data_IF_570119501127
#
_entry.id   IF_570119501127
#
_cell.length_a   1.000
_cell.length_b   1.000
_cell.length_c   1.000
_cell.angle_alpha   90.00
_cell.angle_beta   90.00
_cell.angle_gamma   90.00
#
_symmetry.space_group_name_H-M   'P 1'
#
loop_
_entity.id
_entity.type
_entity.pdbx_description
1 polymer ?
#
# COMPACT_ATOMS: atom_id res chain seq x y z
N UNK A 1 -4.24 16.14 5.53
CA UNK A 1 -3.51 15.52 4.45
C UNK A 1 -2.63 14.33 4.81
N UNK A 2 -2.90 13.00 3.91
CA UNK A 2 -2.62 11.76 4.88
C UNK A 2 -1.54 11.31 3.01
N UNK A 3 -0.45 10.61 4.05
CA UNK A 3 0.45 10.36 3.25
C UNK A 3 0.47 8.79 2.55
N UNK A 4 0.42 8.67 1.49
CA UNK A 4 0.27 7.23 0.85
C UNK A 4 1.23 6.80 0.40
N UNK A 5 1.89 5.83 1.05
CA UNK A 5 3.20 5.26 0.31
C UNK A 5 2.84 3.78 -1.15
N UNK A 6 3.71 3.70 -1.71
CA UNK A 6 3.24 2.60 -2.96
C UNK A 6 4.62 2.52 -3.19
N UNK A 7 4.61 0.87 -3.19
CA UNK A 7 5.92 0.24 -3.09
C UNK A 7 5.90 -0.80 -4.46
N UNK A 8 6.96 -1.39 -5.76
CA UNK A 8 6.85 -1.64 -6.47
C UNK A 8 8.12 -1.77 -7.46
N UNK A 9 8.35 -2.71 -7.80
CA UNK A 9 9.58 -3.12 -8.62
C UNK A 9 9.49 -2.36 -10.12
N UNK A 10 8.78 -1.77 -10.55
CA UNK A 10 8.67 -1.30 -11.80
C UNK A 10 8.41 0.44 -11.51
N UNK A 11 9.80 1.24 -11.87
CA UNK A 11 9.48 2.30 -11.85
C UNK A 11 7.82 3.32 -12.88
N UNK A 12 7.67 2.84 -13.81
CA UNK A 12 6.29 2.68 -14.00
C UNK A 12 5.26 3.06 -13.62
N UNK A 13 5.37 2.11 -12.87
CA UNK A 13 4.04 1.40 -12.12
C UNK A 13 4.23 2.63 -10.88
N UNK A 14 5.76 2.77 -10.41
CA UNK A 14 5.46 3.93 -9.00
C UNK A 14 4.89 5.48 -10.07
N UNK A 15 5.31 5.62 -11.34
CA UNK A 15 4.80 6.88 -12.10
C UNK A 15 2.98 6.92 -12.31
N UNK A 16 3.21 5.27 -12.38
CA UNK A 16 1.11 5.55 -12.88
C UNK A 16 0.27 5.51 -11.52
N UNK A 17 1.11 5.70 -10.45
CA UNK A 17 0.45 5.75 -9.17
C UNK A 17 0.22 7.06 -8.54
N UNK A 18 1.20 7.68 -8.49
CA UNK A 18 1.39 8.82 -8.76
C UNK A 18 0.31 9.78 -9.27
N UNK A 19 0.25 9.65 -10.60
CA UNK A 19 -0.89 10.01 -11.40
C UNK A 19 -2.23 9.99 -10.95
N UNK A 20 -2.32 8.32 -10.94
CA UNK A 20 -4.05 8.21 -10.35
C UNK A 20 -3.70 8.95 -9.04
N UNK A 21 -3.27 9.42 -7.79
CA UNK A 21 -3.48 10.05 -6.69
C UNK A 21 -3.82 11.36 -7.18
N UNK A 22 -3.02 11.72 -8.25
CA UNK A 22 -2.80 13.48 -8.38
C UNK A 22 -4.56 14.07 -8.87
N UNK A 23 -4.80 12.49 -9.46
CA UNK A 23 -6.25 12.95 -10.62
C UNK A 23 -7.39 12.45 -9.46
N UNK A 24 -7.00 12.30 -8.71
CA UNK A 24 -7.67 11.63 -7.69
C UNK A 24 -8.77 13.25 -6.75
N UNK A 25 -9.81 13.56 -6.49
CA UNK A 25 -10.85 14.50 -6.14
C UNK A 25 -10.95 14.50 -4.69
N UNK A 26 -10.91 14.93 -3.68
CA UNK A 26 -11.26 14.65 -2.31
C UNK A 26 -11.27 15.91 -1.19
N UNK A 27 -11.85 15.63 -0.43
CA UNK A 27 -11.46 16.74 0.91
C UNK A 27 -10.67 16.77 1.13
N UNK A 28 -10.26 15.63 1.23
CA UNK A 28 -8.88 15.56 1.95
C UNK A 28 -7.71 15.12 1.45
N UNK A 29 -6.34 15.63 1.34
CA UNK A 29 -5.67 15.84 -0.09
C UNK A 29 -4.64 14.52 0.44
N UNK A 30 -4.48 14.03 -0.43
CA UNK A 30 -3.43 12.79 -0.69
C UNK A 30 -2.06 13.05 -1.08
N UNK A 31 -0.72 12.40 -0.52
CA UNK A 31 0.04 13.08 -0.68
C UNK A 31 1.17 11.56 -1.24
N UNK A 32 0.95 11.17 -2.79
CA UNK A 32 1.58 9.89 -3.16
C UNK A 32 3.21 10.01 -2.46
N UNK A 33 3.95 8.69 -2.26
CA UNK A 33 5.49 8.60 -2.14
C UNK A 33 5.46 7.29 -2.50
N UNK A 34 6.46 7.16 -3.22
CA UNK A 34 6.92 6.18 -3.71
C UNK A 34 8.10 5.22 -3.71
N UNK A 35 8.42 4.18 -3.47
CA UNK A 35 9.87 3.89 -2.90
C UNK A 35 9.65 2.51 -3.72
N UNK A 36 11.12 2.29 -4.16
CA UNK A 36 11.10 0.47 -4.82
C UNK A 36 11.77 -0.32 -3.41
N UNK A 37 11.27 -1.58 -3.21
CA UNK A 37 11.43 -2.18 -2.52
C UNK A 37 12.82 -2.72 -2.03
N UNK A 38 13.48 -2.82 -1.19
CA UNK A 38 14.77 -3.19 -0.77
C UNK A 38 15.26 -4.72 -0.76
N UNK A 39 16.17 -4.79 -0.39
CA UNK A 39 16.47 -6.25 -0.57
C UNK A 39 16.72 -7.09 0.23
N UNK A 40 16.62 -6.54 1.53
CA UNK A 40 16.35 -6.83 2.87
C UNK A 40 14.82 -6.62 3.74
N UNK A 41 14.36 -7.17 4.00
CA UNK A 41 12.57 -6.69 4.86
C UNK A 41 13.00 -6.20 6.04
N UNK A 42 13.70 -6.39 6.90
CA UNK A 42 13.90 -5.66 7.70
C UNK A 42 14.59 -3.92 8.23
N UNK A 43 15.19 -4.14 6.48
CA UNK A 43 15.82 -2.63 6.15
C UNK A 43 14.86 -1.87 5.67
N UNK A 44 13.52 -2.80 4.41
CA UNK A 44 12.30 -2.44 4.06
C UNK A 44 11.51 -1.72 5.24
N UNK A 45 11.03 -2.08 6.14
CA UNK A 45 10.65 -2.29 7.49
C UNK A 45 11.14 -0.50 8.31
N UNK A 46 12.33 0.03 8.40
CA UNK A 46 12.83 0.61 8.50
C UNK A 46 12.96 2.27 7.88
N UNK A 47 12.72 1.53 6.26
CA UNK A 47 12.75 2.59 5.59
C UNK A 47 11.28 3.15 5.76
N UNK A 48 9.69 2.23 5.74
CA UNK A 48 8.45 2.60 5.99
C UNK A 48 8.71 3.20 7.11
N UNK A 49 9.34 2.91 8.23
CA UNK A 49 9.20 3.77 9.87
C UNK A 49 9.93 5.29 9.25
N UNK A 50 10.60 5.42 8.30
CA UNK A 50 10.99 6.66 8.96
C UNK A 50 10.43 7.32 7.64
N UNK A 51 9.47 6.72 6.70
CA UNK A 51 8.68 7.58 5.77
C UNK A 51 7.76 8.14 6.16
N UNK A 52 7.05 7.28 7.59
CA UNK A 52 5.93 7.49 8.47
C UNK A 52 4.45 7.54 7.95
N UNK A 53 4.51 6.90 6.68
CA UNK A 53 2.75 6.80 5.46
C UNK A 53 1.93 6.59 6.39
N UNK A 54 0.66 7.12 6.24
CA UNK A 54 -0.77 6.84 6.84
C UNK A 54 -1.20 5.66 6.18
N UNK A 55 -0.61 5.46 5.70
CA UNK A 55 -1.07 4.06 4.66
C UNK A 55 -0.06 3.65 3.85
N UNK A 56 0.17 2.01 3.38
CA UNK A 56 0.75 1.78 2.91
C UNK A 56 -0.19 0.59 1.78
N UNK A 57 0.49 0.89 0.24
CA UNK A 57 0.09 -0.01 -1.06
C UNK A 57 1.23 -0.57 -1.45
N UNK A 58 0.96 -2.10 -1.69
CA UNK A 58 2.65 -2.67 -2.28
C UNK A 58 1.95 -3.81 -3.24
N UNK A 59 2.87 -3.66 -4.48
CA UNK A 59 2.46 -4.80 -4.87
C UNK A 59 2.57 -5.99 -4.72
N UNK A 60 2.19 -6.95 -5.00
CA UNK A 60 2.29 -8.70 -4.35
C UNK A 60 3.68 -9.08 -5.40
N UNK A 61 4.25 -8.68 -6.47
CA UNK A 61 5.14 -9.48 -6.97
C UNK A 61 6.43 -8.67 -6.70
N UNK A 62 7.12 -8.32 -5.94
CA UNK A 62 8.13 -7.55 -5.70
C UNK A 62 9.73 -8.11 -6.84
N UNK A 63 9.56 -9.31 -6.77
CA UNK A 63 10.67 -9.43 -7.31
C UNK A 63 10.61 -10.28 -8.70
N UNK A 64 9.43 -9.98 -9.62
CA UNK A 64 9.35 -10.20 -10.89
C UNK A 64 10.14 -9.92 -11.94
N UNK A 65 10.32 -8.50 -11.91
CA UNK A 65 11.01 -7.46 -13.10
C UNK A 65 11.84 -6.89 -12.53
N UNK A 66 13.01 -7.03 -13.02
CA UNK A 66 14.09 -6.68 -12.53
C UNK A 66 15.16 -5.85 -13.54
N UNK A 67 14.28 -5.23 -14.07
CA UNK A 67 14.67 -3.99 -14.91
C UNK A 67 15.61 -2.70 -14.38
N UNK A 68 14.17 -2.50 -13.79
CA UNK A 68 14.48 -1.27 -12.67
C UNK A 68 15.39 -1.34 -11.16
N UNK A 69 15.15 -2.70 -10.48
CA UNK A 69 15.90 -2.83 -9.89
C UNK A 69 17.13 -4.17 -9.82
N UNK A 70 18.26 -3.92 -9.44
CA UNK A 70 19.03 -5.12 -10.11
C UNK A 70 19.55 -6.12 -9.11
N UNK A 71 18.51 -6.11 -7.77
CA UNK A 71 18.82 -6.83 -6.86
C UNK A 71 17.75 -7.96 -5.94
N UNK A 72 18.06 -8.66 -6.05
CA UNK A 72 17.10 -9.81 -4.82
C UNK A 72 16.38 -8.89 -3.95
N UNK A 73 14.85 -9.64 -4.41
CA UNK A 73 13.56 -9.01 -3.19
C UNK A 73 13.16 -10.19 -2.69
N UNK A 74 13.79 -11.11 -1.63
CA UNK A 74 13.29 -12.02 -1.33
C UNK A 74 12.04 -11.81 -0.18
N UNK A 75 11.04 -11.37 -0.66
CA UNK A 75 9.67 -11.08 0.59
C UNK A 75 8.55 -10.74 -0.96
N UNK A 76 7.52 -10.84 -0.68
CA UNK A 76 6.33 -10.45 -1.73
C UNK A 76 5.35 -9.36 -0.62
N UNK A 77 4.87 -8.46 -1.64
CA UNK A 77 3.90 -7.88 -0.84
C UNK A 77 2.55 -7.90 0.40
N UNK A 78 2.43 -9.37 0.43
CA UNK A 78 2.07 -9.61 1.76
C UNK A 78 2.55 -9.40 2.65
N UNK A 79 3.80 -10.54 2.87
CA UNK A 79 5.19 -11.04 3.74
C UNK A 79 5.43 -9.17 4.31
N UNK A 80 5.72 -8.17 3.19
CA UNK A 80 5.75 -7.29 3.79
C UNK A 80 4.86 -6.07 4.62
N UNK A 81 3.52 -6.38 4.33
CA UNK A 81 2.32 -6.05 5.00
C UNK A 81 1.99 -6.40 6.06
N UNK A 82 2.10 -7.56 5.97
CA UNK A 82 2.17 -8.83 7.53
C UNK A 82 3.34 -8.34 8.52
N UNK A 83 4.09 -8.12 8.00
CA UNK A 83 5.58 -7.85 9.01
C UNK A 83 5.46 -6.55 9.92
N UNK A 84 5.01 -5.33 8.87
CA UNK A 84 4.65 -4.16 9.28
C UNK A 84 3.53 -4.16 10.27
N UNK A 85 2.12 -4.92 9.86
CA UNK A 85 0.99 -5.12 10.88
C UNK A 85 1.77 -5.84 12.35
N UNK A 86 2.70 -6.38 12.09
CA UNK A 86 2.65 -7.42 13.92
C UNK A 86 3.24 -6.05 14.52
N UNK A 87 3.78 -4.84 13.94
CA UNK A 87 4.41 -3.76 14.59
C UNK A 87 3.27 -2.59 14.75
N UNK A 88 2.59 -2.44 14.05
CA UNK A 88 1.54 -1.98 14.58
C UNK A 88 0.28 -2.61 13.75
N UNK A 89 -0.83 -3.10 14.89
CA UNK A 89 -1.67 -3.89 14.80
C UNK A 89 -2.63 -2.75 13.52
N UNK A 90 -3.45 -3.65 12.61
CA UNK A 90 -4.49 -3.01 11.56
C UNK A 90 -4.04 -1.73 11.45
N UNK A 91 -2.63 -1.86 11.07
CA UNK A 91 -2.22 -0.28 10.23
C UNK A 91 -2.50 -0.58 8.90
N UNK A 92 -3.29 0.51 7.97
CA UNK A 92 -4.01 0.74 6.73
C UNK A 92 -2.79 -0.23 5.70
N UNK A 93 -3.23 -0.97 5.49
CA UNK A 93 -2.17 -1.65 4.07
C UNK A 93 -3.26 -2.53 3.30
N UNK A 94 -2.72 -2.49 2.00
CA UNK A 94 -3.23 -3.03 0.61
C UNK A 94 -2.26 -3.47 -0.23
N UNK A 95 -2.62 -4.68 -0.77
CA UNK A 95 -1.91 -5.19 -1.89
C UNK A 95 -2.39 -5.07 -3.06
N UNK A 96 -1.74 -4.86 -4.24
CA UNK A 96 -2.12 -5.43 -5.33
C UNK A 96 -1.64 -6.30 -6.17
N UNK A 97 -2.70 -7.07 -7.20
CA UNK A 97 -2.01 -8.12 -7.88
C UNK A 97 -2.43 -8.22 -9.35
N UNK A 98 -2.25 -8.63 -9.96
CA UNK A 98 -1.89 -8.85 -11.73
C UNK A 98 -3.05 -10.06 -11.52
N UNK A 99 -4.16 -9.88 -10.91
CA UNK A 99 -5.29 -11.68 -11.17
C UNK A 99 -4.80 -12.52 -10.58
N UNK A 100 -3.79 -12.89 -9.81
CA UNK A 100 -3.21 -13.94 -9.08
C UNK A 100 -4.24 -13.86 -7.86
N UNK A 101 -4.36 -15.49 -8.01
CA UNK A 101 -4.90 -15.75 -6.84
C UNK A 101 -3.65 -16.05 -5.20
N UNK A 102 -2.47 -16.71 -5.45
CA UNK A 102 -1.51 -16.45 -4.45
C UNK A 102 -1.55 -15.22 -3.59
N UNK A 103 -1.61 -14.49 -3.86
CA UNK A 103 -2.05 -13.37 -3.08
C UNK A 103 -3.05 -13.15 -2.25
N UNK A 104 -4.16 -13.74 -3.05
CA UNK A 104 -5.10 -13.98 -2.35
C UNK A 104 -5.11 -15.43 -1.18
N UNK A 105 -4.58 -16.45 -1.99
CA UNK A 105 -4.19 -17.17 -0.70
C UNK A 105 -3.24 -17.34 0.55
N UNK A 106 -2.22 -16.52 -0.10
CA UNK A 106 -1.25 -16.51 1.18
C UNK A 106 -1.85 -14.96 2.15
N UNK A 107 -2.86 -14.57 2.24
CA UNK A 107 -3.10 -13.17 2.62
C UNK A 107 -3.89 -13.82 4.14
N UNK A 108 -3.48 -13.18 5.03
CA UNK A 108 -4.38 -14.22 6.07
C UNK A 108 -5.52 -12.98 6.53
N UNK A 109 -5.83 -11.91 5.31
CA UNK A 109 -6.84 -10.73 5.20
C UNK A 109 -7.28 -10.39 3.89
N UNK A 110 -8.06 -11.25 2.73
CA UNK A 110 -8.31 -11.27 1.38
C UNK A 110 -8.67 -9.79 1.58
N UNK A 111 -9.48 -9.11 2.20
CA UNK A 111 -9.62 -7.95 2.29
C UNK A 111 -8.60 -6.30 2.06
N UNK A 112 -7.75 -7.06 1.78
CA UNK A 112 -6.43 -6.13 1.67
C UNK A 112 -5.90 -6.28 0.43
N UNK A 113 -6.83 -6.99 -0.60
CA UNK A 113 -5.85 -7.62 -1.63
C UNK A 113 -6.73 -7.01 -2.60
N UNK A 114 -5.85 -6.15 -3.71
CA UNK A 114 -6.75 -5.52 -4.82
C UNK A 114 -6.37 -6.34 -6.12
N UNK A 115 -7.27 -5.74 -6.82
CA UNK A 115 -6.74 -6.11 -8.83
C UNK A 115 -5.68 -4.76 -9.06
N UNK A 116 -4.66 -5.51 -9.49
CA UNK A 116 -3.36 -4.13 -9.67
C UNK A 116 -4.54 -3.34 -11.36
N UNK A 117 -5.10 -3.67 -11.96
CA UNK A 117 -5.34 -2.80 -13.31
C UNK A 117 -6.22 -2.01 -12.53
N UNK A 118 -6.77 -1.49 -11.45
CA UNK A 118 -7.50 -0.60 -10.97
C UNK A 118 -6.84 0.24 -11.48
N UNK A 119 -5.15 0.95 -11.34
CA UNK A 119 -4.96 1.77 -11.74
C UNK A 119 -5.06 2.17 -13.13
N UNK A 120 -5.09 1.86 -13.62
CA UNK A 120 -5.39 1.21 -15.44
C UNK A 120 -6.67 1.36 -16.14
N UNK A 121 -7.39 1.31 -15.39
CA UNK A 121 -8.94 1.26 -15.59
C UNK A 121 -9.36 2.51 -15.61
N UNK A 122 -9.62 2.78 -17.16
CA UNK A 122 -10.14 4.36 -17.45
C UNK A 122 -11.90 4.53 -17.18
N UNK A 123 -12.49 3.32 -18.11
CA UNK A 123 -13.86 3.34 -17.89
C UNK A 123 -14.11 3.47 -16.27
N UNK A 124 -13.63 3.04 -15.68
CA UNK A 124 -14.57 2.95 -14.18
C UNK A 124 -13.79 3.80 -13.09
N UNK A 125 -13.63 4.82 -13.71
CA UNK A 125 -13.66 5.85 -13.02
C UNK A 125 -14.00 6.14 -11.51
N UNK A 126 -15.41 5.37 -11.16
CA UNK A 126 -16.03 5.05 -9.96
C UNK A 126 -15.24 4.25 -9.15
N UNK A 127 -14.48 3.14 -9.97
CA UNK A 127 -13.82 1.68 -9.42
C UNK A 127 -12.44 2.81 -8.73
N UNK A 128 -12.04 3.52 -9.47
CA UNK A 128 -10.58 4.20 -8.94
C UNK A 128 -11.02 4.94 -7.86
N UNK A 129 -12.15 6.20 -7.67
CA UNK A 129 -12.64 6.59 -6.49
C UNK A 129 -12.75 5.60 -5.42
N UNK A 130 -13.52 4.56 -5.45
CA UNK A 130 -13.47 4.11 -4.33
C UNK A 130 -12.69 2.98 -3.74
N UNK A 131 -11.69 3.07 -4.42
CA UNK A 131 -10.15 2.47 -4.18
C UNK A 131 -9.55 2.85 -3.34
N UNK A 132 -9.63 4.16 -3.46
CA UNK A 132 -8.48 5.70 -2.53
C UNK A 132 -10.01 6.19 -1.66
N UNK A 133 -11.18 6.19 -1.58
CA UNK A 133 -12.13 6.35 -0.49
C UNK A 133 -12.00 5.48 0.15
N UNK A 134 -11.36 3.66 0.05
CA UNK A 134 -11.54 2.84 1.27
C UNK A 134 -10.01 2.94 1.51
N UNK A 135 -9.17 3.30 0.95
CA UNK A 135 -8.02 3.57 1.76
C UNK A 135 -8.17 4.65 2.91
N UNK A 136 -8.38 6.22 2.39
CA UNK A 136 -8.91 7.03 3.39
C UNK A 136 -9.77 6.84 4.64
N UNK A 137 -10.90 5.43 4.18
CA UNK A 137 -11.44 5.45 5.52
C UNK A 137 -11.38 4.27 6.36
N UNK A 138 -10.11 3.79 5.46
CA UNK A 138 -9.17 2.90 6.44
C UNK A 138 -7.86 3.49 7.29
N UNK A 139 -7.64 4.56 6.79
CA UNK A 139 -6.54 5.54 7.51
C UNK A 139 -7.14 6.27 9.03
N UNK A 140 -8.93 6.43 8.55
CA UNK A 140 -9.85 7.47 9.72
C UNK A 140 -9.94 6.19 10.60
N UNK A 141 -10.50 4.97 10.31
CA UNK A 141 -10.87 4.12 11.15
C UNK A 141 -9.58 3.73 11.81
N UNK A 142 -8.15 3.74 11.22
CA UNK A 142 -7.22 3.19 12.57
C UNK A 142 -6.92 4.80 13.44
N UNK A 143 -6.73 5.28 12.83
CA UNK A 143 -6.64 7.05 14.07
C UNK A 143 -7.71 7.14 14.90
N UNK A 144 -8.80 6.79 14.80
CA UNK A 144 -9.86 7.14 15.80
C UNK A 144 -9.74 5.80 16.26
N UNK A 145 -9.55 4.00 16.19
CA UNK A 145 -8.99 3.22 16.90
C UNK A 145 -7.71 3.71 17.94
N UNK A 146 -6.79 4.57 17.93
CA UNK A 146 -5.59 4.74 18.30
C UNK A 146 -5.88 6.03 19.59
N UNK A 147 -7.00 6.77 18.80
CA UNK A 147 -7.56 7.82 19.52
C UNK A 147 -8.20 6.97 20.98
N UNK A 148 -8.98 5.89 20.38
CA UNK A 148 -9.73 5.48 21.33
C UNK A 148 -8.47 4.37 22.68
N UNK A 149 -7.89 4.15 22.57
CA UNK A 149 -6.85 3.42 23.00
C UNK A 149 -6.15 4.52 24.22
N UNK A 150 -5.79 5.80 23.42
CA UNK A 150 -5.04 6.73 24.31
C UNK A 150 -5.56 7.24 25.18
N UNK A 151 -7.47 7.37 25.03
CA UNK A 151 -8.30 7.93 25.92
C UNK A 151 -8.99 7.05 27.23
N UNK A 152 -8.44 5.40 27.19
CA UNK A 152 -8.89 4.66 27.92
C UNK A 152 -7.35 4.33 28.48
N UNK A 153 -6.81 4.87 28.23
CA UNK A 153 -4.66 5.18 29.31
C UNK A 153 -4.92 5.91 29.98
N UNK A 154 -5.81 7.14 30.07
CA UNK A 154 -5.91 8.40 30.37
C UNK A 154 -6.83 8.02 31.70
#
# INVERSE_FOLDING_TARGET
MYKILFIDEEKDTLQDFEEFVEKFHSKIKLEPITNFPLSNLEEMIECIIKIAPDAIISDYRLNELKTDIKYNVPYNGVDLVEEYQRIRNDFPCFVLTALDDEAVNSSNDVNIVYVKNILYNQEEGNAKAKFLDRVISQIEHYENRIERYKQELA
#
